data_IF_172045670361
#
_entry.id   IF_172045670361
#
_cell.length_a   1.000
_cell.length_b   1.000
_cell.length_c   1.000
_cell.angle_alpha   90.00
_cell.angle_beta   90.00
_cell.angle_gamma   90.00
#
_symmetry.space_group_name_H-M   'P 1'
#
loop_
_entity.id
_entity.type
_entity.pdbx_description
1 polymer ?
#
# COMPACT_ATOMS: atom_id res chain seq x y z
N UNK A 1 23.81 15.56 -8.78
CA UNK A 1 22.61 15.29 -8.91
C UNK A 1 22.72 13.53 -8.84
N UNK A 2 22.91 12.71 -7.60
CA UNK A 2 22.70 11.51 -7.73
C UNK A 2 21.33 10.98 -7.79
N UNK A 3 21.46 9.77 -8.66
CA UNK A 3 20.04 9.21 -8.83
C UNK A 3 19.86 7.87 -8.97
N UNK A 4 19.11 6.92 -8.98
CA UNK A 4 19.01 5.41 -9.02
C UNK A 4 18.89 5.11 -10.59
N UNK A 5 19.63 4.27 -10.97
CA UNK A 5 19.33 3.74 -12.41
C UNK A 5 18.10 3.19 -12.21
N UNK A 6 17.57 3.12 -13.65
CA UNK A 6 16.16 2.43 -14.05
C UNK A 6 15.80 1.03 -13.64
N UNK A 7 16.80 0.42 -13.88
CA UNK A 7 16.81 -0.74 -14.22
C UNK A 7 16.81 -1.29 -12.44
N UNK A 8 17.63 -0.44 -11.49
CA UNK A 8 17.57 -0.90 -10.46
C UNK A 8 16.04 -0.11 -9.19
N UNK A 9 15.74 0.71 -9.55
CA UNK A 9 14.34 1.21 -9.80
C UNK A 9 12.88 0.05 -9.60
N UNK A 10 12.66 -0.26 -10.68
CA UNK A 10 12.66 -1.75 -11.29
C UNK A 10 12.86 -3.18 -10.66
N UNK A 11 14.05 -3.44 -9.81
CA UNK A 11 14.32 -4.49 -9.33
C UNK A 11 14.10 -4.22 -7.66
N UNK A 12 13.84 -3.15 -7.38
CA UNK A 12 13.88 -2.56 -5.79
C UNK A 12 12.52 -3.00 -5.80
N UNK A 13 11.98 -2.01 -6.54
CA UNK A 13 10.22 -2.71 -6.49
C UNK A 13 9.53 -3.64 -6.70
N UNK A 14 10.44 -4.65 -7.53
CA UNK A 14 10.05 -6.36 -6.99
C UNK A 14 10.15 -7.07 -5.89
N UNK A 15 11.24 -6.45 -5.76
CA UNK A 15 11.50 -7.49 -4.34
C UNK A 15 10.74 -6.76 -3.60
N UNK A 16 10.44 -5.74 -3.29
CA UNK A 16 9.29 -5.12 -2.25
C UNK A 16 8.22 -5.73 -2.27
N UNK A 17 7.57 -5.75 -3.88
CA UNK A 17 6.07 -5.97 -3.84
C UNK A 17 6.07 -7.37 -4.53
N UNK A 18 6.86 -8.07 -5.02
CA UNK A 18 6.91 -8.99 -5.54
C UNK A 18 7.89 -10.19 -5.17
N UNK A 19 8.21 -9.85 -4.00
CA UNK A 19 9.08 -11.00 -3.52
C UNK A 19 10.16 -11.42 -4.31
N UNK A 20 11.28 -10.61 -4.79
CA UNK A 20 11.58 -10.99 -6.26
C UNK A 20 13.06 -10.63 -5.85
N UNK A 21 14.11 -12.18 -5.13
CA UNK A 21 15.74 -11.71 -5.06
C UNK A 21 16.45 -10.60 -5.76
N UNK A 22 17.18 -9.72 -5.90
CA UNK A 22 18.24 -8.62 -6.60
C UNK A 22 19.18 -9.48 -6.67
N UNK A 23 19.49 -10.18 -7.67
CA UNK A 23 20.69 -10.93 -7.83
C UNK A 23 21.85 -10.54 -7.36
N UNK A 24 22.90 -11.33 -6.34
CA UNK A 24 24.07 -10.44 -5.75
C UNK A 24 24.00 -9.50 -4.97
N UNK A 25 22.95 -8.62 -4.62
CA UNK A 25 22.59 -7.34 -3.76
C UNK A 25 21.48 -8.04 -2.81
N UNK A 26 20.36 -8.20 -3.04
CA UNK A 26 19.58 -8.19 -1.71
C UNK A 26 18.65 -9.45 -1.91
N UNK A 27 18.42 -10.19 -1.01
CA UNK A 27 17.24 -11.58 -0.88
C UNK A 27 15.94 -11.20 -0.42
N UNK A 28 15.08 -11.75 -0.76
CA UNK A 28 13.79 -11.92 -0.05
C UNK A 28 14.61 -12.79 1.31
N UNK A 29 13.58 -12.45 2.32
CA UNK A 29 13.97 -13.49 3.69
C UNK A 29 13.56 -14.48 3.50
N UNK A 30 14.71 -15.49 3.84
CA UNK A 30 14.30 -17.20 3.39
C UNK A 30 13.53 -17.91 4.97
N UNK A 31 13.66 -17.23 6.08
CA UNK A 31 12.44 -17.32 7.28
C UNK A 31 11.61 -16.57 7.09
N UNK A 32 10.42 -17.27 7.47
CA UNK A 32 9.20 -16.28 8.00
C UNK A 32 9.25 -15.09 7.41
N UNK A 33 9.17 -14.93 5.47
CA UNK A 33 9.08 -13.98 5.03
C UNK A 33 7.38 -13.45 4.95
N UNK A 34 7.85 -11.57 5.09
CA UNK A 34 6.19 -11.05 4.92
C UNK A 34 5.45 -11.41 3.64
N UNK A 35 4.46 -12.38 4.05
CA UNK A 35 4.21 -12.80 2.37
C UNK A 35 2.55 -11.81 2.37
N UNK A 36 2.25 -10.79 2.64
CA UNK A 36 1.20 -10.02 2.40
C UNK A 36 2.18 -8.13 2.73
N UNK A 37 1.86 -7.14 1.84
CA UNK A 37 1.65 -5.86 2.38
C UNK A 37 0.02 -5.32 2.76
N UNK A 38 0.09 -4.58 3.80
CA UNK A 38 -1.31 -4.06 4.20
C UNK A 38 -1.36 -2.80 3.62
N UNK A 39 -2.58 -2.49 2.79
CA UNK A 39 -3.12 -1.99 2.32
C UNK A 39 -3.93 -0.75 3.60
N UNK A 40 -3.47 0.31 4.05
CA UNK A 40 -4.45 0.90 4.72
C UNK A 40 -4.84 2.20 4.25
N UNK A 41 -6.09 2.95 4.57
CA UNK A 41 -6.66 4.24 4.30
C UNK A 41 -6.54 5.54 5.72
N UNK A 42 -6.12 6.44 5.13
CA UNK A 42 -6.27 7.72 5.84
C UNK A 42 -7.37 8.77 5.78
N UNK A 43 -7.43 9.23 6.84
CA UNK A 43 -8.18 10.71 6.72
C UNK A 43 -7.22 12.14 6.62
N UNK A 44 -6.01 11.82 6.69
CA UNK A 44 -5.03 12.69 6.11
C UNK A 44 -3.93 11.67 6.00
N UNK A 45 -3.21 12.49 5.42
CA UNK A 45 -1.47 12.28 4.95
C UNK A 45 -0.91 11.42 6.35
N UNK A 46 -0.21 10.49 6.56
CA UNK A 46 -0.24 9.88 7.12
C UNK A 46 1.64 10.32 7.43
N UNK A 47 1.93 10.85 6.77
CA UNK A 47 3.58 11.69 6.88
C UNK A 47 4.80 10.35 6.93
N UNK A 48 6.07 10.49 6.19
CA UNK A 48 7.27 10.47 6.22
C UNK A 48 7.68 9.23 7.76
N UNK A 49 7.55 10.63 8.52
CA UNK A 49 7.78 9.99 9.50
C UNK A 49 6.90 9.08 10.52
N UNK A 50 5.66 9.20 10.42
CA UNK A 50 4.32 8.19 10.60
C UNK A 50 4.55 7.04 10.62
N UNK A 51 3.49 5.98 11.34
CA UNK A 51 2.99 4.74 11.17
C UNK A 51 2.15 4.82 10.48
N UNK A 52 1.79 3.21 9.98
CA UNK A 52 0.14 2.66 9.54
C UNK A 52 -0.92 3.31 10.20
N UNK A 53 -0.75 3.47 11.80
CA UNK A 53 -1.99 4.18 12.24
C UNK A 53 -1.88 5.71 12.71
N UNK A 54 -1.24 6.37 11.84
CA UNK A 54 -0.89 7.57 11.73
C UNK A 54 -2.35 8.56 11.01
N UNK A 55 -3.37 8.84 11.27
CA UNK A 55 -4.04 9.56 10.52
C UNK A 55 -5.49 8.03 9.42
N UNK A 56 -4.95 7.22 9.97
CA UNK A 56 -5.16 6.04 10.15
C UNK A 56 -7.18 6.36 9.78
N UNK A 57 -7.94 5.52 9.08
CA UNK A 57 -9.35 5.44 8.54
C UNK A 57 -10.06 4.15 10.30
N UNK A 58 -11.06 5.13 10.41
CA UNK A 58 -11.82 4.65 12.07
C UNK A 58 -13.15 4.05 11.61
N UNK A 59 -13.92 4.31 10.37
CA UNK A 59 -15.35 3.70 10.35
C UNK A 59 -15.66 2.29 10.86
N UNK A 60 -16.58 2.10 11.46
CA UNK A 60 -16.88 0.32 11.88
C UNK A 60 -17.06 -0.10 10.87
N UNK A 61 -16.18 -1.55 11.47
CA UNK A 61 -15.82 -2.48 10.12
C UNK A 61 -14.44 -2.45 9.55
N UNK A 62 -13.81 -1.34 9.13
CA UNK A 62 -12.87 -1.07 9.26
C UNK A 62 -11.94 -1.69 9.06
N UNK A 63 -10.65 -2.66 8.35
CA UNK A 63 -9.51 -3.44 8.26
C UNK A 63 -8.39 -2.94 7.39
N UNK A 64 -7.63 -2.79 7.07
CA UNK A 64 -6.51 -3.50 6.21
C UNK A 64 -6.61 -4.44 5.43
N UNK A 65 -6.17 -3.89 4.09
CA UNK A 65 -6.40 -4.96 3.44
C UNK A 65 -5.04 -5.64 2.90
N UNK A 66 -4.87 -6.70 3.16
CA UNK A 66 -4.06 -7.92 2.71
C UNK A 66 -3.57 -7.65 1.40
N UNK A 67 -2.72 -7.71 0.87
CA UNK A 67 -2.43 -7.75 -1.09
C UNK A 67 -1.08 -8.85 -0.85
N UNK A 68 -0.77 -10.11 -1.57
CA UNK A 68 0.17 -10.89 -1.78
C UNK A 68 1.52 -9.56 -2.12
N UNK A 69 2.49 -10.35 -1.54
CA UNK A 69 4.08 -9.86 -2.27
C UNK A 69 3.92 -10.81 -3.84
N UNK A 70 3.49 -10.40 -4.62
CA UNK A 70 3.60 -11.18 -5.73
C UNK A 70 3.10 -10.77 -7.07
N UNK A 71 3.12 -10.79 -7.70
CA UNK A 71 2.58 -10.36 -9.26
C UNK A 71 1.54 -10.44 -9.37
N UNK A 72 0.47 -11.62 -8.36
CA UNK A 72 -0.87 -11.54 -8.37
C UNK A 72 -1.63 -10.28 -7.46
N UNK A 73 -0.61 -9.89 -6.77
CA UNK A 73 -0.88 -9.04 -6.37
C UNK A 73 -0.62 -7.21 -6.49
N UNK A 74 0.38 -7.22 -7.33
CA UNK A 74 1.29 -6.01 -7.29
C UNK A 74 1.85 -6.56 -9.09
N UNK A 75 1.58 -5.01 -10.04
CA UNK A 75 1.59 -4.77 -11.11
C UNK A 75 3.30 -3.86 -10.86
N UNK A 76 4.18 -4.06 -11.68
CA UNK A 76 5.35 -3.21 -11.21
C UNK A 76 5.95 -2.98 -12.72
N UNK A 77 6.32 -1.89 -13.37
CA UNK A 77 6.48 -2.09 -14.36
C UNK A 77 7.64 -0.41 -14.16
N UNK A 78 8.95 -0.72 -14.74
CA UNK A 78 9.97 0.39 -14.76
C UNK A 78 9.76 1.11 -13.09
N UNK A 79 9.87 2.02 -12.82
CA UNK A 79 9.51 2.99 -11.46
C UNK A 79 8.45 2.90 -11.24
N UNK A 80 7.61 2.59 -11.64
CA UNK A 80 5.87 2.15 -10.97
C UNK A 80 5.34 1.22 -10.25
N UNK A 81 4.35 1.06 -9.53
CA UNK A 81 3.73 -0.25 -8.79
C UNK A 81 2.10 0.35 -8.82
N UNK A 82 1.15 -0.80 -9.48
CA UNK A 82 -0.27 -0.72 -9.06
C UNK A 82 -0.58 -1.93 -8.55
N UNK A 83 -2.08 -1.90 -8.14
CA UNK A 83 -2.51 -3.25 -7.06
C UNK A 83 -3.10 -4.17 -8.90
N UNK A 84 -2.75 -5.12 -9.16
CA UNK A 84 -3.20 -5.96 -10.08
C UNK A 84 -4.86 -6.49 -9.57
N UNK A 85 -5.25 -6.01 -9.01
CA UNK A 85 -6.63 -5.87 -8.74
C UNK A 85 -7.06 -5.13 -8.22
N UNK A 86 -8.28 -4.70 -8.11
CA UNK A 86 -9.21 -3.64 -6.94
C UNK A 86 -9.09 -4.06 -5.35
N UNK A 87 -8.62 -3.12 -4.56
CA UNK A 87 -8.22 -3.55 -3.29
C UNK A 87 -9.77 -2.78 -2.15
N UNK A 88 -10.64 -3.76 -2.60
CA UNK A 88 -11.57 -3.40 -1.56
C UNK A 88 -11.75 -3.71 -0.12
N UNK A 89 -12.16 -2.71 0.49
CA UNK A 89 -12.25 -2.37 1.88
C UNK A 89 -13.47 -3.08 2.43
N UNK A 90 -14.03 -3.52 3.99
CA UNK A 90 -14.49 -3.48 4.15
C UNK A 90 -15.61 -2.21 4.10
N UNK A 91 -17.04 -2.54 4.29
CA UNK A 91 -17.93 -1.94 3.94
C UNK A 91 -17.87 -1.26 5.71
N UNK A 92 -18.43 0.31 5.41
CA UNK A 92 -18.69 0.82 6.84
C UNK A 92 -19.74 0.29 7.64
N UNK A 93 -19.95 -0.19 8.55
CA UNK A 93 -21.38 -0.30 9.50
C UNK A 93 -21.72 0.48 10.33
N UNK A 94 -21.18 1.99 10.27
CA UNK A 94 -21.36 3.12 10.86
C UNK A 94 -19.79 3.96 10.70
N UNK A 95 -20.51 5.65 10.79
CA UNK A 95 -19.76 6.48 10.54
C UNK A 95 -19.74 7.41 9.45
N UNK A 96 -18.83 8.00 9.60
CA UNK A 96 -18.92 9.25 8.35
C UNK A 96 -17.56 9.44 8.55
N UNK A 97 -16.29 9.66 7.43
CA UNK A 97 -15.22 9.99 6.76
C UNK A 97 -14.56 10.37 5.71
N UNK A 98 -13.90 11.14 5.21
CA UNK A 98 -13.53 11.45 4.23
C UNK A 98 -12.31 10.99 4.14
N UNK A 99 -11.69 9.86 2.90
CA UNK A 99 -10.52 9.37 2.92
C UNK A 99 -9.40 10.10 2.05
N UNK A 100 -8.66 10.56 1.82
CA UNK A 100 -7.71 11.28 1.45
C UNK A 100 -6.73 10.75 0.85
N UNK A 101 -5.61 9.98 1.53
CA UNK A 101 -4.68 8.90 2.24
C UNK A 101 -4.77 7.73 1.54
N UNK A 102 -3.72 7.01 1.33
CA UNK A 102 -3.41 5.40 1.38
C UNK A 102 -1.96 5.37 1.60
N UNK A 103 -1.89 4.49 2.39
CA UNK A 103 -0.85 3.50 2.74
C UNK A 103 -0.41 2.27 2.18
N UNK A 104 0.67 1.64 1.61
CA UNK A 104 1.17 0.33 1.21
C UNK A 104 2.40 0.08 2.65
N UNK A 105 2.15 -1.21 3.48
CA UNK A 105 2.86 -0.87 5.03
C UNK A 105 2.82 -2.25 5.74
N UNK A 106 3.31 -2.92 6.56
CA UNK A 106 4.25 -4.21 7.03
C UNK A 106 3.10 -5.01 7.78
N UNK A 107 2.19 -4.31 8.66
CA UNK A 107 1.24 -4.90 9.82
C UNK A 107 -0.07 -4.76 9.08
N UNK A 108 -1.02 -6.24 9.94
CA UNK A 108 -2.42 -6.27 9.59
C UNK A 108 -3.12 -5.00 10.40
N UNK A 109 -2.43 -4.70 11.78
CA UNK A 109 -2.95 -3.51 12.68
C UNK A 109 -1.64 -3.63 13.46
N UNK A 110 -1.85 -2.21 14.27
CA UNK A 110 -1.36 -1.50 15.02
C UNK A 110 -0.14 -1.05 14.62
N UNK A 111 0.97 -0.06 14.64
CA UNK A 111 1.38 1.28 14.29
C UNK A 111 2.06 0.33 12.74
N UNK A 112 2.82 -0.93 12.22
CA UNK A 112 3.10 -0.86 11.09
C UNK A 112 4.50 -0.19 10.36
N UNK A 113 5.04 -0.51 9.86
CA UNK A 113 5.77 0.44 8.72
C UNK A 113 5.08 1.05 7.71
N UNK A 114 5.36 2.28 7.16
CA UNK A 114 4.63 2.79 6.01
C UNK A 114 5.70 2.37 5.23
N UNK A 115 5.72 1.58 3.99
CA UNK A 115 6.85 1.55 2.95
C UNK A 115 6.77 2.70 1.93
N UNK A 116 5.27 2.79 1.51
CA UNK A 116 4.56 4.13 0.49
C UNK A 116 3.08 4.37 1.41
N UNK A 117 3.39 6.11 0.97
CA UNK A 117 1.69 6.52 1.12
C UNK A 117 1.78 7.32 -0.06
N UNK A 118 0.43 7.87 -0.66
CA UNK A 118 -0.13 8.76 -1.64
C UNK A 118 -1.29 8.95 -1.30
N UNK A 119 -1.62 10.31 -2.13
CA UNK A 119 -3.36 10.90 -2.05
C UNK A 119 -3.57 9.96 -3.42
N UNK A 120 -5.42 10.11 -2.26
CA UNK A 120 -6.59 9.38 -3.44
C UNK A 120 -7.00 10.47 -4.08
N UNK A 121 -7.37 10.20 -4.99
CA UNK A 121 -8.18 11.37 -6.17
C UNK A 121 -9.52 10.52 -6.87
N UNK A 122 -10.44 11.03 -6.89
CA UNK A 122 -10.93 11.97 -5.92
C UNK A 122 -11.08 11.32 -4.55
N UNK A 123 -11.13 11.66 -3.58
CA UNK A 123 -11.41 11.27 -1.98
C UNK A 123 -12.26 10.41 -2.40
N UNK A 124 -11.98 9.57 -1.38
CA UNK A 124 -13.11 8.74 -0.83
C UNK A 124 -14.08 8.86 0.26
N UNK A 125 -15.65 9.56 0.08
CA UNK A 125 -16.53 9.55 0.88
C UNK A 125 -17.10 8.06 1.49
N UNK A 126 -17.00 8.47 3.31
CA UNK A 126 -17.82 7.10 3.87
C UNK A 126 -18.90 7.04 4.31
N UNK A 127 -19.57 6.16 4.12
CA UNK A 127 -21.26 6.41 4.96
C UNK A 127 -21.44 5.24 5.18
N UNK A 128 -22.06 4.82 6.35
CA UNK A 128 -22.60 3.38 6.26
C UNK A 128 -23.18 2.90 4.51
N UNK A 129 -22.81 1.10 5.14
CA UNK A 129 -23.13 0.67 3.76
C UNK A 129 -22.09 0.66 2.37
N UNK A 130 -21.30 1.98 2.76
CA UNK A 130 -20.07 2.17 1.02
C UNK A 130 -19.05 1.27 2.10
N UNK A 131 -18.40 0.53 0.95
CA UNK A 131 -17.10 -0.43 0.77
C UNK A 131 -16.01 0.55 -0.11
N UNK A 132 -15.09 1.25 0.46
CA UNK A 132 -14.00 2.48 0.14
C UNK A 132 -13.20 1.44 -0.69
N UNK A 133 -13.22 1.82 -2.27
CA UNK A 133 -12.10 0.88 -3.03
C UNK A 133 -10.69 1.64 -3.38
N UNK A 134 -9.77 0.88 -3.75
CA UNK A 134 -8.82 1.18 -4.53
C UNK A 134 -8.90 0.77 -5.87
N UNK A 135 -8.25 1.37 -6.42
CA UNK A 135 -8.60 0.69 -8.60
C UNK A 135 -7.17 0.21 -9.07
N UNK A 136 -7.29 -0.94 -9.82
CA UNK A 136 -5.81 -0.66 -10.13
C UNK A 136 -5.24 0.49 -11.44
N UNK A 137 -5.55 1.69 -11.18
CA UNK A 137 -5.48 2.97 -11.31
C UNK A 137 -4.43 3.53 -10.19
N UNK A 138 -4.71 3.07 -8.92
CA UNK A 138 -3.79 3.89 -7.88
C UNK A 138 -2.27 3.16 -8.06
N UNK A 139 -1.55 4.33 -8.70
CA UNK A 139 0.08 3.84 -8.55
C UNK A 139 0.71 4.70 -8.08
N UNK A 140 1.99 3.70 -7.34
CA UNK A 140 2.96 4.69 -6.21
C UNK A 140 4.08 4.27 -7.42
N UNK A 141 4.48 6.27 -8.00
CA UNK A 141 5.75 6.07 -8.68
C UNK A 141 7.19 6.63 -8.15
N UNK A 142 8.03 6.05 -8.25
CA UNK A 142 9.59 6.43 -7.52
C UNK A 142 9.66 7.66 -8.39
N UNK A 143 11.06 7.97 -8.17
CA UNK A 143 11.24 9.44 -8.52
C UNK A 143 13.40 9.15 -8.98
#
# INVERSE_FOLDING_TARGET
MAAKGSTFDNDLLKLIFNATSIANIAIDATSSPLTNLYVALHTASPLAGGSQTTSEAAYSGYARVAVARTSGGWTVTSNSVSPAANILFPAAASGTETLTHFSVGTASSGAGKILYFGAISPSIGVTTGVAPLLTTATAITES
#
